data_IF_194621319723
#
_entry.id   IF_194621319723
#
_cell.length_a   1.000
_cell.length_b   1.000
_cell.length_c   1.000
_cell.angle_alpha   90.00
_cell.angle_beta   90.00
_cell.angle_gamma   90.00
#
_symmetry.space_group_name_H-M   'P 1'
#
loop_
_entity.id
_entity.type
_entity.pdbx_description
1 polymer ?
#
# COMPACT_ATOMS: atom_id res chain seq x y z
N UNK A 1 -22.45 10.63 -13.17
CA UNK A 1 -22.68 9.34 -12.10
C UNK A 1 -21.26 9.40 -11.24
N UNK A 2 -21.94 9.48 -9.64
CA UNK A 2 -20.44 9.82 -8.99
C UNK A 2 -20.40 8.52 -8.49
N UNK A 3 -19.05 8.13 -8.79
CA UNK A 3 -18.31 7.19 -8.04
C UNK A 3 -17.73 7.16 -6.51
N UNK A 4 -18.45 6.18 -6.06
CA UNK A 4 -18.13 6.08 -4.62
C UNK A 4 -17.01 6.82 -3.90
N UNK A 5 -16.57 7.78 -3.23
CA UNK A 5 -15.47 7.89 -2.18
C UNK A 5 -15.68 6.77 -1.57
N UNK A 6 -14.89 5.70 -1.12
CA UNK A 6 -14.66 5.29 -0.06
C UNK A 6 -13.68 5.78 0.57
N UNK A 7 -14.36 6.37 1.58
CA UNK A 7 -12.92 6.67 2.75
C UNK A 7 -13.34 5.42 3.53
N UNK A 8 -12.52 4.24 4.01
CA UNK A 8 -12.38 3.60 4.92
C UNK A 8 -12.12 4.79 6.50
N UNK A 9 -13.68 4.85 6.82
CA UNK A 9 -13.26 5.05 8.16
C UNK A 9 -13.22 4.47 9.15
N UNK A 10 -12.04 4.04 10.17
CA UNK A 10 -11.46 2.85 10.93
C UNK A 10 -13.15 3.27 12.35
N UNK A 11 -13.51 4.05 12.23
CA UNK A 11 -14.28 4.10 13.30
C UNK A 11 -15.99 3.69 12.97
N UNK A 12 -16.34 3.38 11.42
CA UNK A 12 -17.69 3.01 10.77
C UNK A 12 -17.58 1.17 10.88
N UNK A 13 -19.11 0.81 11.24
CA UNK A 13 -19.27 -0.07 10.95
C UNK A 13 -19.37 -0.84 9.13
N UNK A 14 -18.39 0.23 8.77
CA UNK A 14 -18.27 -0.69 7.25
C UNK A 14 -17.61 -1.74 7.14
N UNK A 15 -16.22 -1.68 7.59
CA UNK A 15 -15.66 -2.64 7.67
C UNK A 15 -16.19 -3.79 8.37
N UNK A 16 -17.03 -4.25 9.37
CA UNK A 16 -17.59 -5.44 10.01
C UNK A 16 -18.63 -5.67 8.76
N UNK A 17 -19.16 -5.05 8.39
CA UNK A 17 -20.35 -5.44 7.04
C UNK A 17 -19.49 -6.13 6.28
N UNK A 18 -18.30 -5.54 6.01
CA UNK A 18 -17.52 -6.22 4.72
C UNK A 18 -16.59 -7.61 5.47
N UNK A 19 -16.99 -7.31 6.90
CA UNK A 19 -15.97 -8.58 6.90
C UNK A 19 -16.85 -9.60 6.57
N UNK A 20 -18.01 -9.31 7.16
CA UNK A 20 -19.37 -10.61 7.17
C UNK A 20 -19.20 -10.97 5.53
N UNK A 21 -19.45 -10.24 4.89
CA UNK A 21 -19.55 -9.84 3.01
C UNK A 21 -18.00 -11.06 2.87
N UNK A 22 -17.28 -10.98 3.44
CA UNK A 22 -16.07 -11.60 2.90
C UNK A 22 -16.12 -13.00 3.22
N UNK A 23 -16.26 -13.27 4.82
CA UNK A 23 -16.32 -14.73 5.51
C UNK A 23 -17.76 -15.67 4.48
N UNK A 24 -18.37 -14.77 3.98
CA UNK A 24 -19.79 -16.09 3.72
C UNK A 24 -19.09 -16.14 2.07
N UNK A 25 -18.52 -15.74 1.55
CA UNK A 25 -17.75 -15.88 -0.21
C UNK A 25 -16.33 -16.48 -0.10
N UNK A 26 -15.92 -17.25 1.16
CA UNK A 26 -14.27 -17.88 0.88
C UNK A 26 -14.49 -18.97 1.33
N UNK A 27 -14.00 -20.55 0.63
CA UNK A 27 -13.70 -21.69 1.29
C UNK A 27 -12.37 -21.22 2.19
N UNK A 28 -12.59 -21.21 3.65
CA UNK A 28 -11.58 -21.74 4.49
C UNK A 28 -10.06 -22.69 3.63
N UNK A 29 -9.96 -22.22 2.48
CA UNK A 29 -8.41 -22.50 2.46
C UNK A 29 -7.28 -22.45 3.66
N UNK A 30 -6.81 -23.41 4.86
CA UNK A 30 -6.05 -23.38 5.29
C UNK A 30 -5.23 -23.32 4.74
N UNK A 31 -4.24 -22.06 4.55
CA UNK A 31 -2.91 -21.86 3.93
C UNK A 31 -1.91 -22.25 5.18
N UNK A 32 -0.64 -23.00 5.37
CA UNK A 32 -0.14 -22.57 6.03
C UNK A 32 0.78 -21.39 5.88
N UNK A 33 0.14 -20.32 7.47
CA UNK A 33 0.57 -18.77 7.11
C UNK A 33 2.12 -19.04 7.32
N UNK A 34 2.55 -18.06 6.56
CA UNK A 34 4.52 -17.93 6.30
C UNK A 34 4.61 -16.76 7.67
N UNK A 35 5.74 -17.61 8.72
CA UNK A 35 6.46 -17.16 9.42
C UNK A 35 6.73 -15.42 8.96
N UNK A 36 6.69 -14.75 10.66
CA UNK A 36 6.55 -12.98 10.53
C UNK A 36 7.92 -12.98 9.40
N UNK A 37 8.91 -13.61 9.91
CA UNK A 37 10.28 -13.77 9.45
C UNK A 37 10.50 -13.97 7.87
N UNK A 38 9.58 -14.73 7.76
CA UNK A 38 9.19 -15.37 5.62
C UNK A 38 8.39 -13.96 5.25
N UNK A 39 7.88 -13.49 5.77
CA UNK A 39 6.84 -12.17 5.52
C UNK A 39 7.71 -11.41 5.47
N UNK A 40 8.68 -10.47 6.32
CA UNK A 40 9.77 -9.58 6.40
C UNK A 40 10.91 -9.67 5.56
N UNK A 41 11.50 -10.90 5.13
CA UNK A 41 12.56 -11.53 4.15
C UNK A 41 11.82 -11.15 2.57
N UNK A 42 10.31 -11.70 2.37
CA UNK A 42 9.89 -11.62 0.98
C UNK A 42 9.40 -9.46 1.00
N UNK A 43 8.94 -9.23 1.66
CA UNK A 43 8.59 -7.35 1.72
C UNK A 43 9.78 -6.59 1.61
N UNK A 44 9.79 -6.40 -0.14
CA UNK A 44 10.34 -4.99 -0.94
C UNK A 44 9.93 -4.22 -1.36
N UNK A 45 10.42 -3.40 -1.79
CA UNK A 45 10.17 -2.07 -2.23
C UNK A 45 9.80 -2.56 -3.50
N UNK A 46 9.21 -3.09 -4.53
CA UNK A 46 8.85 -3.30 -5.32
C UNK A 46 9.03 -2.32 -6.13
N UNK A 47 9.34 -2.38 -7.89
CA UNK A 47 9.34 -1.45 -8.83
C UNK A 47 8.92 -1.58 -9.94
N UNK A 48 8.44 -3.00 -10.44
CA UNK A 48 8.46 -3.64 -11.13
C UNK A 48 7.04 -4.64 -11.21
N UNK A 49 6.26 -4.44 -11.78
CA UNK A 49 4.95 -5.37 -11.85
C UNK A 49 4.07 -5.99 -12.97
N UNK A 50 4.32 -7.39 -12.43
CA UNK A 50 3.12 -7.68 -13.44
C UNK A 50 1.96 -7.79 -13.30
N UNK A 51 1.13 -7.16 -14.74
CA UNK A 51 -0.33 -6.91 -14.83
C UNK A 51 -0.74 -7.77 -15.34
N UNK A 52 -0.59 -8.92 -15.30
CA UNK A 52 -1.40 -10.09 -15.89
C UNK A 52 -2.35 -10.82 -14.73
N UNK A 53 -2.12 -9.82 -13.33
CA UNK A 53 -3.22 -10.52 -12.12
C UNK A 53 -3.76 -8.95 -11.71
N UNK A 54 -4.64 -8.82 -12.16
CA UNK A 54 -5.31 -7.56 -11.09
C UNK A 54 -5.50 -7.33 -9.88
N UNK A 55 -5.39 -6.52 -9.51
CA UNK A 55 -5.30 -6.32 -7.61
C UNK A 55 -7.13 -5.72 -7.60
N UNK A 56 -7.42 -6.42 -6.74
CA UNK A 56 -9.09 -5.97 -6.87
C UNK A 56 -9.19 -4.98 -5.32
N UNK A 57 -10.31 -4.44 -5.70
CA UNK A 57 -10.78 -3.54 -4.24
C UNK A 57 -10.63 -4.26 -2.98
N UNK A 58 -11.74 -5.54 -2.93
CA UNK A 58 -11.13 -6.48 -1.91
C UNK A 58 -10.02 -6.93 -1.34
N UNK A 59 -8.93 -6.89 -2.32
CA UNK A 59 -7.80 -6.91 -1.77
C UNK A 59 -7.09 -5.93 -0.92
N UNK A 60 -7.48 -4.45 -2.11
CA UNK A 60 -7.13 -3.78 -0.90
C UNK A 60 -7.82 -3.31 0.63
N UNK A 61 -8.92 -3.48 0.23
CA UNK A 61 -10.00 -3.71 1.93
C UNK A 61 -8.98 -4.70 2.89
N UNK A 62 -8.73 -5.89 2.36
CA UNK A 62 -8.35 -6.80 3.47
C UNK A 62 -6.50 -6.25 3.73
N UNK A 63 -5.64 -5.93 2.90
CA UNK A 63 -4.58 -4.87 3.13
C UNK A 63 -4.76 -3.47 4.03
N UNK A 64 -5.71 -2.94 4.13
CA UNK A 64 -5.99 -1.77 4.95
C UNK A 64 -6.72 -2.60 6.20
N UNK A 65 -7.85 -3.35 6.14
CA UNK A 65 -8.33 -3.68 7.26
C UNK A 65 -7.53 -4.18 8.53
N UNK A 66 -5.97 -4.42 8.08
CA UNK A 66 -4.95 -4.98 8.99
C UNK A 66 -4.53 -3.64 9.84
N UNK A 67 -4.80 -2.57 9.66
CA UNK A 67 -4.25 -0.96 10.32
C UNK A 67 -4.97 -0.94 11.42
N UNK A 68 -6.62 -1.79 11.85
CA UNK A 68 -7.48 -1.66 12.28
C UNK A 68 -6.94 -2.48 13.90
N UNK A 69 -5.49 -3.24 13.12
CA UNK A 69 -5.35 -4.24 14.47
C UNK A 69 -3.73 -3.44 15.08
N UNK A 70 -3.17 -2.17 14.27
CA UNK A 70 -2.15 -2.15 14.72
C UNK A 70 -2.17 -0.81 16.24
N UNK A 71 -0.92 -0.45 16.46
CA UNK A 71 -0.94 0.88 17.35
C UNK A 71 -0.88 1.94 16.65
N UNK A 72 -1.77 2.77 17.41
CA UNK A 72 -1.62 4.45 17.26
C UNK A 72 -1.49 4.97 18.56
N UNK A 73 -0.54 6.44 18.13
CA UNK A 73 -0.40 7.16 19.14
C UNK A 73 -1.68 7.64 19.92
N UNK A 74 -1.70 7.81 20.97
CA UNK A 74 -2.84 7.74 22.27
C UNK A 74 -4.18 7.22 21.67
N UNK A 75 -4.05 6.42 20.74
CA UNK A 75 -5.33 5.39 20.27
C UNK A 75 -6.35 6.58 19.28
N UNK A 76 -5.36 7.33 18.83
CA UNK A 76 -6.03 8.29 17.96
C UNK A 76 -6.79 8.44 16.77
N UNK A 77 -6.02 7.23 16.14
CA UNK A 77 -6.11 6.44 14.82
C UNK A 77 -6.65 7.70 13.48
N UNK A 78 -5.68 8.51 13.22
CA UNK A 78 -6.07 9.71 12.57
C UNK A 78 -5.68 9.09 11.15
N UNK A 79 -5.47 7.84 10.71
CA UNK A 79 -5.20 7.73 9.11
C UNK A 79 -6.67 7.16 8.12
N UNK A 80 -6.78 7.76 7.08
CA UNK A 80 -7.67 7.37 5.65
C UNK A 80 -6.93 7.00 5.01
N UNK A 81 -8.20 6.37 4.53
CA UNK A 81 -7.22 5.25 3.41
C UNK A 81 -8.13 5.67 1.97
N UNK A 82 -7.85 5.55 0.19
CA UNK A 82 -8.66 5.80 -0.81
C UNK A 82 -7.60 4.73 -0.83
N UNK A 83 -9.01 3.56 -1.44
CA UNK A 83 -8.50 2.57 -2.48
C UNK A 83 -8.50 2.77 -4.14
N UNK A 84 -7.64 2.89 -4.86
CA UNK A 84 -7.32 2.64 -6.14
C UNK A 84 -7.55 1.98 -7.19
N UNK A 85 -8.19 1.60 -8.13
CA UNK A 85 -8.20 0.18 -8.65
C UNK A 85 -8.64 0.86 -10.03
N UNK A 86 -8.44 0.01 -11.36
CA UNK A 86 -8.84 0.25 -12.94
C UNK A 86 -8.10 1.50 -13.28
N UNK A 87 -8.85 2.23 -13.63
CA UNK A 87 -8.90 3.33 -14.54
C UNK A 87 -8.16 4.21 -13.85
N UNK A 88 -8.78 4.75 -12.20
CA UNK A 88 -8.53 5.46 -11.34
C UNK A 88 -6.73 5.46 -10.96
N UNK A 89 -6.35 3.87 -11.37
CA UNK A 89 -4.80 3.67 -11.58
C UNK A 89 -4.36 4.30 -12.16
N UNK A 90 -4.22 4.61 -13.24
CA UNK A 90 -3.92 5.05 -14.49
C UNK A 90 -3.87 6.49 -14.15
N UNK A 91 -4.78 7.25 -13.50
CA UNK A 91 -4.36 8.87 -13.00
C UNK A 91 -3.40 8.85 -12.01
N UNK A 92 -3.01 7.94 -11.20
CA UNK A 92 -2.14 8.21 -10.40
C UNK A 92 -0.66 7.42 -11.15
N UNK A 93 -0.31 6.96 -11.59
CA UNK A 93 0.70 6.46 -12.80
C UNK A 93 1.96 7.67 -12.78
N UNK A 94 1.14 9.04 -13.53
CA UNK A 94 2.01 9.93 -13.73
C UNK A 94 2.49 10.72 -12.43
N UNK A 95 1.84 10.60 -11.20
CA UNK A 95 2.01 11.76 -10.14
C UNK A 95 2.82 10.69 -9.22
N UNK A 96 3.25 9.86 -9.57
CA UNK A 96 4.03 8.85 -8.33
C UNK A 96 5.45 9.38 -8.92
N UNK A 97 6.54 9.62 -8.43
CA UNK A 97 7.96 8.83 -8.79
C UNK A 97 8.72 7.71 -7.63
N UNK A 98 8.91 6.63 -8.65
CA UNK A 98 9.73 5.43 -7.80
C UNK A 98 11.21 5.76 -8.18
N UNK A 99 11.88 4.60 -7.41
CA UNK A 99 13.38 4.35 -7.98
C UNK A 99 14.19 5.89 -7.64
N UNK A 100 14.00 6.68 -6.34
CA UNK A 100 14.52 8.34 -6.45
C UNK A 100 16.17 7.71 -6.20
N UNK A 101 16.53 6.68 -5.96
CA UNK A 101 18.22 6.76 -5.49
C UNK A 101 18.70 5.77 -7.13
N UNK A 102 17.58 5.35 -7.76
CA UNK A 102 17.78 5.10 -8.83
C UNK A 102 17.30 6.00 -10.07
N UNK A 103 18.03 6.95 -10.03
CA UNK A 103 17.85 7.77 -11.44
C UNK A 103 17.95 6.93 -12.72
N UNK A 104 18.76 6.17 -13.06
CA UNK A 104 19.49 5.78 -14.30
C UNK A 104 18.59 4.62 -14.83
N UNK A 105 17.75 3.94 -14.03
CA UNK A 105 16.67 2.98 -13.88
C UNK A 105 15.22 3.57 -14.90
N UNK A 106 14.99 4.81 -14.57
CA UNK A 106 13.67 5.32 -14.89
C UNK A 106 12.54 4.76 -14.91
N UNK A 107 12.06 4.13 -13.62
CA UNK A 107 11.51 3.76 -13.02
C UNK A 107 9.68 4.29 -12.62
N UNK A 108 8.62 3.79 -12.51
CA UNK A 108 8.35 1.89 -13.19
C UNK A 108 8.75 2.00 -15.17
N UNK A 109 9.22 0.72 -15.22
CA UNK A 109 9.08 0.78 -16.61
C UNK A 109 8.10 0.79 -17.26
N UNK A 110 7.64 1.02 -18.78
CA UNK A 110 6.19 1.13 -19.32
C UNK A 110 5.54 -0.50 -18.85
N UNK A 111 4.51 -0.51 -18.52
CA UNK A 111 3.63 -1.64 -18.59
C UNK A 111 3.92 -2.30 -17.32
N UNK A 112 4.91 -1.80 -16.45
CA UNK A 112 5.12 -2.31 -15.18
C UNK A 112 4.65 -1.45 -14.58
N UNK A 113 4.10 -0.50 -14.25
CA UNK A 113 3.20 -0.04 -13.62
C UNK A 113 2.92 -0.86 -12.33
N UNK A 114 2.55 0.02 -10.76
CA UNK A 114 1.54 -0.49 -9.66
C UNK A 114 0.17 -0.93 -10.07
N UNK A 115 -0.36 -2.30 -10.33
CA UNK A 115 -1.62 -2.11 -10.82
C UNK A 115 -2.86 -1.61 -9.68
N UNK A 116 -2.11 -1.03 -8.69
CA UNK A 116 -3.25 -0.58 -7.79
C UNK A 116 -2.89 0.20 -6.60
N UNK A 117 -3.60 1.35 -6.22
CA UNK A 117 -2.81 1.85 -4.96
C UNK A 117 -3.65 2.14 -3.56
N UNK A 118 -2.89 2.22 -2.93
CA UNK A 118 -3.64 2.82 -1.64
C UNK A 118 -3.02 4.10 -1.33
N UNK A 119 -3.66 5.40 -1.26
CA UNK A 119 -3.68 6.65 -0.98
C UNK A 119 -3.44 6.92 0.53
N UNK A 120 -2.66 6.99 1.77
CA UNK A 120 -2.99 7.49 3.13
C UNK A 120 -2.82 8.81 2.97
N UNK A 121 -3.84 9.12 3.91
CA UNK A 121 -4.28 10.66 4.17
C UNK A 121 -4.68 10.59 5.62
N UNK A 122 -4.46 12.50 6.54
CA UNK A 122 -4.80 12.35 8.01
C UNK A 122 -5.87 13.34 8.01
N UNK A 123 -6.78 12.61 9.26
CA UNK A 123 -7.60 13.69 9.45
C UNK A 123 -7.23 14.72 10.84
N UNK A 124 -6.12 14.44 11.02
CA UNK A 124 -5.25 15.48 11.75
C UNK A 124 -3.44 16.30 11.16
N UNK A 125 -3.77 17.26 11.47
CA UNK A 125 -2.08 17.75 10.72
C UNK A 125 -1.08 17.08 11.18
N UNK A 126 -0.07 16.71 10.01
CA UNK A 126 0.66 16.05 9.81
C UNK A 126 1.68 16.68 11.24
N UNK A 127 2.14 15.11 11.41
CA UNK A 127 3.30 15.58 13.23
C UNK A 127 3.59 14.31 13.09
N UNK A 128 4.62 14.02 14.01
CA UNK A 128 5.66 13.28 14.74
C UNK A 128 4.83 11.77 15.15
N UNK A 129 3.43 11.85 15.05
CA UNK A 129 3.03 10.67 15.52
C UNK A 129 1.96 10.51 14.70
N UNK A 130 1.52 11.26 14.16
CA UNK A 130 0.89 10.69 12.60
C UNK A 130 1.86 9.65 11.91
N UNK A 131 3.12 10.73 11.58
CA UNK A 131 4.21 10.14 10.81
C UNK A 131 4.87 8.83 11.39
N UNK A 132 4.66 8.74 12.63
CA UNK A 132 5.08 6.86 13.45
C UNK A 132 3.77 5.83 13.09
N UNK A 133 2.71 6.58 13.21
CA UNK A 133 1.34 5.70 12.90
C UNK A 133 1.30 5.66 11.25
N UNK A 134 1.38 6.46 10.61
CA UNK A 134 1.70 5.78 8.91
C UNK A 134 2.58 5.37 8.77
N UNK A 135 3.82 4.63 9.65
CA UNK A 135 4.93 4.23 8.65
C UNK A 135 4.39 2.49 9.94
N UNK A 136 3.60 2.37 10.93
CA UNK A 136 3.25 1.30 11.04
C UNK A 136 2.08 0.64 10.55
N UNK A 137 1.08 1.46 10.06
CA UNK A 137 0.22 0.92 9.31
C UNK A 137 0.61 1.04 7.73
N UNK A 138 1.61 2.00 7.40
CA UNK A 138 2.36 1.36 6.31
C UNK A 138 3.20 -0.07 5.52
N UNK A 139 3.69 -0.62 6.92
CA UNK A 139 4.45 -1.88 7.16
C UNK A 139 3.32 -2.93 7.13
N UNK A 140 2.55 -2.53 7.85
CA UNK A 140 0.86 -3.78 8.26
C UNK A 140 0.64 -4.16 6.65
N UNK A 141 0.28 -2.83 6.05
CA UNK A 141 -0.53 -3.27 4.41
C UNK A 141 0.42 -3.66 3.88
N UNK A 142 1.60 -3.57 3.28
CA UNK A 142 2.96 -4.20 2.65
C UNK A 142 3.16 -5.63 3.41
N UNK A 143 3.31 -6.14 4.67
CA UNK A 143 3.28 -7.23 5.05
C UNK A 143 1.69 -8.20 4.16
N UNK A 144 0.70 -7.76 4.51
CA UNK A 144 -0.59 -7.96 4.31
C UNK A 144 -0.36 -8.62 2.62
N UNK A 145 0.14 -7.74 2.06
CA UNK A 145 0.52 -7.81 0.75
C UNK A 145 1.21 -8.88 0.08
N UNK A 146 2.37 -8.99 0.65
CA UNK A 146 3.30 -10.10 0.61
C UNK A 146 2.86 -11.71 1.00
N UNK A 147 1.79 -11.67 2.13
CA UNK A 147 0.88 -12.58 2.45
C UNK A 147 0.06 -13.39 1.76
N UNK A 148 -0.71 -12.21 0.58
CA UNK A 148 -1.54 -12.54 -0.65
C UNK A 148 -0.93 -13.03 -1.91
N UNK A 149 0.67 -13.11 -1.64
CA UNK A 149 1.33 -13.22 -2.85
C UNK A 149 1.34 -12.30 -4.05
N UNK A 150 1.18 -10.95 -3.22
CA UNK A 150 1.51 -9.61 -3.98
C UNK A 150 2.50 -9.29 -3.11
N UNK A 151 2.95 -7.89 -4.16
CA UNK A 151 4.04 -6.89 -2.98
C UNK A 151 3.61 -5.61 -3.64
N UNK A 152 4.27 -4.47 -3.00
CA UNK A 152 4.23 -3.06 -2.98
C UNK A 152 5.20 -1.92 -2.51
N UNK A 153 5.21 -0.85 -2.93
CA UNK A 153 6.02 -0.13 -2.35
C UNK A 153 5.55 0.91 -1.61
N UNK A 154 6.03 1.86 -0.88
CA UNK A 154 5.75 3.01 0.29
C UNK A 154 6.64 3.88 -0.46
N UNK A 155 5.83 5.11 -1.03
CA UNK A 155 6.12 6.56 -1.97
C UNK A 155 5.87 7.24 -1.07
N UNK A 156 6.45 8.19 -0.81
CA UNK A 156 6.63 9.75 -0.14
C UNK A 156 7.32 10.68 -1.12
N UNK A 157 7.46 10.64 -2.35
CA UNK A 157 8.16 10.99 -4.02
C UNK A 157 6.79 11.20 -4.96
N UNK A 158 5.84 11.98 -4.47
CA UNK A 158 4.91 12.33 -5.46
C UNK A 158 4.06 14.07 -5.14
N UNK A 159 3.12 13.95 -6.08
CA UNK A 159 2.94 15.63 -6.68
C UNK A 159 1.21 15.20 -5.43
N UNK A 160 1.24 15.33 -4.43
CA UNK A 160 0.62 15.98 -3.80
C UNK A 160 -0.89 16.09 -3.94
N UNK A 161 -1.13 17.74 -4.39
CA UNK A 161 -1.85 18.49 -4.99
C UNK A 161 -2.39 17.93 -5.83
N UNK A 162 -2.01 17.58 -7.24
CA UNK A 162 -2.47 17.32 -8.18
C UNK A 162 -2.93 15.55 -7.98
N UNK A 163 -2.52 14.99 -7.24
CA UNK A 163 -3.33 14.22 -6.94
C UNK A 163 -4.17 14.05 -5.97
N UNK A 164 -4.36 14.87 -4.93
CA UNK A 164 -5.76 15.58 -4.47
C UNK A 164 -6.99 15.65 -5.50
N UNK A 165 -6.35 16.03 -6.62
CA UNK A 165 -7.44 16.76 -7.41
C UNK A 165 -7.88 15.64 -8.54
N UNK A 166 -6.70 14.75 -8.89
CA UNK A 166 -7.32 13.90 -9.49
C UNK A 166 -8.22 12.86 -9.30
N UNK A 167 -7.96 12.54 -7.77
CA UNK A 167 -8.97 11.64 -7.40
C UNK A 167 -9.81 12.64 -6.50
N UNK A 168 -10.10 13.91 -6.34
CA UNK A 168 -11.25 14.50 -5.30
C UNK A 168 -11.02 14.02 -3.93
N UNK A 169 -9.94 13.95 -3.31
CA UNK A 169 -10.04 13.96 -2.23
C UNK A 169 -9.94 15.01 -1.51
N UNK A 170 -10.71 14.83 -0.09
CA UNK A 170 -11.06 15.77 0.69
C UNK A 170 -9.93 15.93 1.50
N UNK A 171 -9.09 15.42 1.88
CA UNK A 171 -7.89 15.71 2.82
C UNK A 171 -6.57 14.86 2.12
N UNK A 172 -5.40 16.16 2.26
CA UNK A 172 -3.95 16.24 1.91
C UNK A 172 -3.55 14.21 1.87
N UNK A 173 -3.40 13.80 0.80
CA UNK A 173 -2.51 12.71 0.94
C UNK A 173 -1.31 12.70 1.58
N UNK A 174 -0.58 11.94 2.36
CA UNK A 174 0.51 12.07 3.66
C UNK A 174 1.47 10.55 2.48
N UNK A 175 0.99 9.85 1.93
CA UNK A 175 1.92 8.63 1.30
C UNK A 175 0.95 8.12 -0.17
N UNK A 176 1.63 7.19 -0.48
CA UNK A 176 1.29 6.26 -1.48
C UNK A 176 1.63 4.97 -1.29
N UNK A 177 0.74 4.33 -1.35
CA UNK A 177 1.19 2.47 -1.62
C UNK A 177 1.49 1.76 -2.88
N UNK A 178 2.07 1.65 -3.73
CA UNK A 178 1.64 1.16 -4.71
C UNK A 178 1.29 -0.21 -4.67
N UNK A 179 0.37 -1.24 -5.29
CA UNK A 179 0.39 -2.60 -4.99
C UNK A 179 -0.11 -3.30 -6.01
N UNK A 180 0.69 -4.41 -6.47
CA UNK A 180 0.80 -5.60 -7.80
C UNK A 180 1.63 -6.54 -7.35
N UNK A 181 1.53 -7.60 -8.23
CA UNK A 181 1.86 -8.79 -8.69
C UNK A 181 3.79 -8.70 -8.68
N UNK A 182 4.93 -8.41 -8.24
CA UNK A 182 5.70 -8.21 -8.29
C UNK A 182 5.78 -9.13 -9.43
N UNK A 183 6.89 -8.52 -10.78
CA UNK A 183 7.91 -8.82 -11.84
C UNK A 183 9.44 -9.29 -11.42
N UNK A 184 9.87 -8.51 -10.20
CA UNK A 184 11.41 -8.43 -10.57
C UNK A 184 11.78 -9.70 -9.24
N UNK A 185 12.63 -10.11 -9.22
CA UNK A 185 13.25 -10.77 -7.77
C UNK A 185 14.32 -9.87 -7.26
N UNK A 186 14.28 -9.40 -5.83
CA UNK A 186 14.82 -9.30 -4.65
C UNK A 186 15.97 -10.52 -4.34
N UNK A 187 17.15 -10.11 -4.02
CA UNK A 187 17.83 -11.16 -3.53
C UNK A 187 18.46 -10.31 -2.16
N UNK A 188 18.24 -10.76 -1.03
CA UNK A 188 18.84 -10.29 0.70
C UNK A 188 20.38 -11.15 0.49
N UNK A 189 21.29 -10.22 0.40
CA UNK A 189 23.15 -10.57 0.15
C UNK A 189 23.18 -9.99 1.42
N UNK A 190 23.97 -11.10 2.76
CA UNK A 190 24.24 -10.85 3.38
C UNK A 190 25.72 -9.61 3.74
N UNK A 191 24.90 -8.76 4.81
CA UNK A 191 26.37 -7.58 4.84
C UNK A 191 27.52 -7.68 5.83
N UNK A 192 28.84 -7.95 5.25
CA UNK A 192 30.09 -8.19 6.26
C UNK A 192 30.31 -6.70 6.79
N UNK A 193 31.27 -6.85 7.61
CA UNK A 193 32.11 -5.65 7.72
C UNK A 193 33.26 -5.05 7.24
N UNK A 194 32.86 -4.12 6.61
CA UNK A 194 33.36 -3.50 5.82
C UNK A 194 32.81 -3.18 4.81
N UNK A 195 31.49 -3.54 3.99
CA UNK A 195 30.71 -3.64 3.02
C UNK A 195 30.27 -2.12 2.86
N UNK A 196 30.27 -1.55 1.54
CA UNK A 196 29.51 -0.38 0.91
C UNK A 196 28.17 -0.30 1.38
N UNK A 197 27.44 0.14 2.04
CA UNK A 197 26.02 0.33 2.25
C UNK A 197 25.56 1.04 1.06
N UNK A 198 25.95 1.42 0.13
CA UNK A 198 25.33 2.11 -1.24
C UNK A 198 24.42 1.33 -1.98
N UNK A 199 23.84 2.06 -3.06
CA UNK A 199 22.76 0.98 -3.57
C UNK A 199 23.62 0.57 -4.97
#
# INVERSE_FOLDING_TARGET
MSKNLIFVDMADNYLEKKEAELREKRPVVVRKNASLETLLKRNRSYRGYDRSRAVTEDDLVEMVRTVTWTASGMNAQPLRFRLVTGEDAAKVHPLVKLGAALPEEHLPHLGEEPSAYIIACSVQAENRVVDMDLGIAGQSILLKATEMGLGGIFILNFKAEALQEALALPLKPLAVFGIGKPSERVFLMPCHEGDSLDY
#
